data_IF_443733968961
#
_entry.id   IF_443733968961
#
_cell.length_a   1.000
_cell.length_b   1.000
_cell.length_c   1.000
_cell.angle_alpha   90.00
_cell.angle_beta   90.00
_cell.angle_gamma   90.00
#
_symmetry.space_group_name_H-M   'P 1'
#
loop_
_entity.id
_entity.type
_entity.pdbx_description
1 polymer ?
#
# COMPACT_ATOMS: atom_id res chain seq x y z
N UNK A 1 15.45 -13.02 39.87
CA UNK A 1 14.03 -13.46 39.40
C UNK A 1 13.03 -12.53 37.69
N UNK A 2 14.41 -12.09 37.47
CA UNK A 2 14.31 -11.15 35.73
C UNK A 2 14.80 -11.99 35.01
N UNK A 3 15.81 -13.29 35.34
CA UNK A 3 15.86 -13.80 33.82
C UNK A 3 15.02 -14.64 33.27
N UNK A 4 14.33 -15.13 34.41
CA UNK A 4 12.94 -16.07 33.32
C UNK A 4 11.97 -14.98 32.92
N UNK A 5 11.72 -14.06 33.02
CA UNK A 5 10.95 -13.07 32.30
C UNK A 5 11.06 -13.16 30.93
N UNK A 6 12.35 -12.76 30.96
CA UNK A 6 13.02 -12.18 29.10
C UNK A 6 12.70 -13.18 28.56
N UNK A 7 13.22 -14.36 28.93
CA UNK A 7 13.54 -15.79 28.02
C UNK A 7 11.85 -15.71 27.72
N UNK A 8 11.17 -16.04 28.25
CA UNK A 8 9.19 -16.04 28.10
C UNK A 8 9.03 -14.87 26.60
N UNK A 9 9.04 -13.41 27.00
CA UNK A 9 9.67 -12.96 25.86
C UNK A 9 10.34 -12.65 24.91
N UNK A 10 11.21 -13.31 24.74
CA UNK A 10 11.71 -14.01 23.82
C UNK A 10 11.43 -14.64 22.44
N UNK A 11 10.85 -16.35 23.45
CA UNK A 11 10.22 -16.73 22.55
C UNK A 11 9.18 -16.56 22.26
N UNK A 12 7.90 -15.37 22.38
CA UNK A 12 6.99 -14.74 22.31
C UNK A 12 7.39 -14.34 20.70
N UNK A 13 7.82 -13.40 20.85
CA UNK A 13 8.49 -12.57 19.65
C UNK A 13 9.35 -13.21 18.71
N UNK A 14 9.98 -14.20 18.72
CA UNK A 14 10.63 -15.54 17.82
C UNK A 14 9.43 -15.86 17.30
N UNK A 15 8.18 -16.73 18.01
CA UNK A 15 7.18 -16.99 17.54
C UNK A 15 6.48 -16.19 16.52
N UNK A 16 5.93 -14.67 17.04
CA UNK A 16 5.48 -13.98 16.52
C UNK A 16 6.15 -13.79 14.99
N UNK A 17 7.31 -13.42 15.07
CA UNK A 17 8.24 -12.72 13.73
C UNK A 17 8.17 -14.37 12.82
N UNK A 18 8.33 -15.41 13.40
CA UNK A 18 8.26 -16.88 12.31
C UNK A 18 6.97 -16.85 11.94
N UNK A 19 5.95 -16.84 12.26
CA UNK A 19 4.22 -16.79 12.16
C UNK A 19 4.36 -15.84 11.39
N UNK A 20 4.71 -14.37 11.06
CA UNK A 20 4.83 -12.98 10.45
C UNK A 20 5.46 -13.71 9.07
N UNK A 21 6.79 -13.91 9.51
CA UNK A 21 7.27 -14.28 7.49
C UNK A 21 7.57 -15.73 7.28
N UNK A 22 6.67 -16.59 7.85
CA UNK A 22 6.49 -17.77 7.61
C UNK A 22 6.28 -17.99 6.36
N UNK A 23 5.24 -16.96 5.31
CA UNK A 23 4.77 -17.15 4.25
C UNK A 23 5.83 -16.05 2.96
N UNK A 24 6.98 -15.42 3.57
CA UNK A 24 7.62 -14.29 2.95
C UNK A 24 8.77 -15.09 2.39
N UNK A 25 8.32 -15.51 0.76
CA UNK A 25 9.80 -16.24 0.28
C UNK A 25 10.78 -14.89 -0.16
N UNK A 26 12.06 -14.79 -0.34
CA UNK A 26 13.12 -13.79 -0.63
C UNK A 26 12.51 -13.47 -2.38
N UNK A 27 12.13 -14.46 -3.22
CA UNK A 27 11.40 -13.62 -4.35
C UNK A 27 10.18 -13.28 -4.49
N UNK A 28 9.41 -13.37 -3.21
CA UNK A 28 8.12 -12.31 -3.39
C UNK A 28 8.57 -11.12 -2.68
N UNK A 29 9.34 -10.38 -1.85
CA UNK A 29 10.00 -9.47 -1.66
C UNK A 29 10.69 -8.78 -2.86
N UNK A 30 11.31 -9.88 -4.20
CA UNK A 30 11.76 -8.85 -4.62
C UNK A 30 10.99 -8.46 -6.21
N UNK A 31 10.02 -9.54 -6.11
CA UNK A 31 8.49 -8.95 -6.71
C UNK A 31 7.90 -7.82 -6.59
N UNK A 32 7.43 -7.48 -4.82
CA UNK A 32 7.40 -5.92 -4.21
C UNK A 32 8.04 -5.31 -4.43
N UNK A 33 9.59 -5.05 -4.74
CA UNK A 33 10.59 -4.23 -4.99
C UNK A 33 10.33 -3.49 -6.09
N UNK A 34 10.51 -4.80 -7.53
CA UNK A 34 10.92 -4.99 -8.56
C UNK A 34 9.97 -4.25 -9.48
N UNK A 35 8.62 -5.10 -9.61
CA UNK A 35 7.42 -5.45 -10.37
C UNK A 35 6.43 -4.42 -9.74
N UNK A 36 6.08 -4.65 -8.51
CA UNK A 36 4.93 -3.78 -8.26
C UNK A 36 4.70 -2.36 -7.68
N UNK A 37 6.54 -2.24 -7.39
CA UNK A 37 6.86 -0.64 -7.12
C UNK A 37 6.72 -0.04 -8.48
N UNK A 38 7.09 -1.06 -9.86
CA UNK A 38 6.66 -0.15 -11.29
C UNK A 38 5.60 0.24 -11.68
N UNK A 39 4.75 -1.35 -11.29
CA UNK A 39 3.23 -1.18 -11.28
C UNK A 39 2.59 -0.13 -10.68
N UNK A 40 2.60 0.14 -10.03
CA UNK A 40 2.01 1.25 -8.62
C UNK A 40 2.64 2.37 -9.36
N UNK A 41 3.54 2.28 -9.75
CA UNK A 41 4.30 3.86 -10.70
C UNK A 41 3.71 4.22 -11.54
N UNK A 42 3.43 3.67 -12.39
CA UNK A 42 2.97 3.26 -13.87
C UNK A 42 1.44 3.83 -13.83
N UNK A 43 0.87 3.15 -12.63
CA UNK A 43 -0.52 3.55 -12.37
C UNK A 43 -0.75 4.72 -12.02
N UNK A 44 0.07 5.37 -11.48
CA UNK A 44 -0.11 7.01 -10.59
C UNK A 44 0.41 7.68 -11.86
N UNK A 45 1.64 7.69 -12.74
CA UNK A 45 1.89 8.60 -13.50
C UNK A 45 1.21 8.12 -14.84
N UNK A 46 0.08 7.74 -15.19
CA UNK A 46 -0.43 7.19 -16.48
C UNK A 46 -0.96 8.86 -17.02
N UNK A 47 -1.74 9.36 -15.98
CA UNK A 47 -2.19 10.64 -16.08
C UNK A 47 -1.00 11.66 -16.40
N UNK A 48 -0.02 11.61 -16.22
CA UNK A 48 0.91 12.98 -16.25
C UNK A 48 2.07 12.61 -16.92
N UNK A 49 2.19 11.31 -17.84
CA UNK A 49 2.72 10.72 -19.25
C UNK A 49 3.19 11.55 -19.64
N UNK A 50 2.31 13.24 -19.88
CA UNK A 50 2.66 13.54 -21.42
C UNK A 50 3.74 14.41 -21.15
N UNK A 51 4.47 14.94 -19.80
CA UNK A 51 5.33 15.72 -19.32
C UNK A 51 6.90 15.03 -19.54
N UNK A 52 7.75 15.71 -20.69
CA UNK A 52 9.03 15.57 -21.36
C UNK A 52 10.33 15.39 -19.84
N UNK A 53 10.39 14.41 -19.90
CA UNK A 53 11.71 13.68 -19.35
C UNK A 53 13.06 14.64 -19.03
N UNK A 54 13.64 15.13 -18.49
CA UNK A 54 14.62 15.99 -18.37
C UNK A 54 15.58 15.36 -18.32
N UNK A 55 16.92 15.33 -18.94
CA UNK A 55 18.14 14.50 -19.32
C UNK A 55 19.09 14.69 -18.24
N UNK A 56 18.71 15.41 -17.07
CA UNK A 56 19.78 15.68 -16.61
C UNK A 56 19.80 14.66 -15.14
N UNK A 57 20.53 13.53 -14.70
CA UNK A 57 20.01 12.38 -13.53
C UNK A 57 19.31 13.04 -12.49
N UNK A 58 19.93 14.11 -11.64
CA UNK A 58 19.34 14.73 -10.61
C UNK A 58 17.69 15.05 -10.49
N UNK A 59 18.13 15.92 -11.33
CA UNK A 59 16.30 16.42 -12.08
C UNK A 59 15.43 15.26 -12.60
N UNK A 60 15.86 14.26 -13.22
CA UNK A 60 15.00 12.81 -13.43
C UNK A 60 15.06 12.37 -12.35
N UNK A 61 15.26 12.00 -11.21
CA UNK A 61 14.94 11.42 -9.92
C UNK A 61 14.26 12.08 -9.25
N UNK A 62 14.21 13.93 -9.62
CA UNK A 62 13.55 14.33 -8.05
C UNK A 62 12.13 14.88 -9.67
N UNK A 63 11.85 15.04 -10.45
CA UNK A 63 10.94 14.55 -11.30
C UNK A 63 9.93 13.61 -11.00
N UNK A 64 10.23 12.67 -11.26
CA UNK A 64 9.63 11.20 -10.80
C UNK A 64 9.10 11.25 -9.46
N UNK A 65 10.37 11.64 -8.28
CA UNK A 65 9.59 11.43 -6.97
C UNK A 65 8.38 12.25 -7.08
N UNK A 66 8.51 13.48 -7.29
CA UNK A 66 7.09 14.37 -7.62
C UNK A 66 5.91 14.14 -8.01
N UNK A 67 6.60 13.53 -9.07
CA UNK A 67 5.02 13.02 -10.37
C UNK A 67 4.29 11.71 -9.53
N UNK A 68 5.13 10.86 -8.89
CA UNK A 68 4.90 9.69 -8.17
C UNK A 68 3.85 10.02 -6.56
N UNK A 69 4.35 11.75 -5.98
CA UNK A 69 3.84 12.01 -5.28
C UNK A 69 2.86 12.37 -5.55
N UNK A 70 3.06 13.69 -6.62
CA UNK A 70 1.54 14.54 -7.25
C UNK A 70 0.35 13.06 -7.49
N UNK A 71 0.85 12.16 -8.13
CA UNK A 71 -0.03 11.25 -8.70
C UNK A 71 -0.64 10.49 -7.53
N UNK A 72 0.02 10.05 -6.63
CA UNK A 72 -0.62 9.58 -5.00
C UNK A 72 -1.76 10.37 -4.48
N UNK A 73 -1.14 11.74 -3.99
CA UNK A 73 -2.06 13.00 -3.69
C UNK A 73 -3.36 13.23 -4.34
N UNK A 74 -3.34 13.17 -5.77
CA UNK A 74 -4.55 13.53 -6.89
C UNK A 74 -5.44 11.99 -6.39
N UNK A 75 -4.89 10.59 -5.91
CA UNK A 75 -6.15 9.74 -6.04
C UNK A 75 -6.56 9.49 -4.62
N UNK A 76 -5.84 10.66 -3.30
CA UNK A 76 -6.40 10.58 -2.04
C UNK A 76 -7.57 11.44 -2.33
N UNK A 77 -9.03 11.32 -1.40
CA UNK A 77 -9.74 12.49 -1.43
C UNK A 77 -9.50 13.76 -0.72
N UNK A 78 -10.22 14.95 -0.70
CA UNK A 78 -9.95 16.37 -0.55
C UNK A 78 -8.97 16.03 1.14
N UNK A 79 -9.87 15.68 2.00
CA UNK A 79 -10.01 15.76 2.96
C UNK A 79 -8.40 14.51 2.95
N UNK A 80 -8.24 13.41 2.84
CA UNK A 80 -6.88 12.76 3.30
C UNK A 80 -5.99 13.11 2.16
N UNK A 81 -6.11 14.11 1.42
CA UNK A 81 -4.66 14.56 0.83
C UNK A 81 -4.04 15.73 1.94
N UNK A 82 -5.03 16.51 2.94
CA UNK A 82 -4.75 17.40 3.55
C UNK A 82 -4.04 17.19 4.93
N UNK A 83 -4.70 15.71 5.01
CA UNK A 83 -3.81 15.07 6.15
C UNK A 83 -2.33 14.41 5.70
N UNK A 84 -2.26 13.99 4.51
CA UNK A 84 -0.77 13.28 3.45
C UNK A 84 -0.06 14.63 3.88
N UNK A 85 -0.40 15.80 3.37
CA UNK A 85 0.34 17.31 3.07
C UNK A 85 1.07 17.52 4.78
N UNK A 86 -0.28 17.63 5.65
CA UNK A 86 0.52 17.62 7.33
C UNK A 86 1.02 16.78 7.89
N UNK A 87 1.12 15.40 7.31
CA UNK A 87 1.50 14.21 7.66
C UNK A 87 3.29 14.40 7.49
N UNK A 88 3.59 15.24 5.59
CA UNK A 88 4.91 15.16 5.73
C UNK A 88 5.22 16.84 5.69
N UNK A 89 4.43 17.49 5.99
CA UNK A 89 4.74 18.93 6.93
C UNK A 89 5.60 18.66 8.23
N UNK A 90 4.76 18.24 9.20
CA UNK A 90 5.36 17.32 10.48
C UNK A 90 6.43 16.51 10.32
N UNK A 91 6.60 15.62 9.24
CA UNK A 91 8.34 14.59 8.89
C UNK A 91 9.38 15.70 8.82
N UNK A 92 8.81 16.81 8.23
CA UNK A 92 9.81 18.39 7.69
C UNK A 92 10.18 19.09 8.89
N UNK A 93 9.19 19.33 9.62
CA UNK A 93 9.44 20.25 10.91
C UNK A 93 10.11 19.12 11.70
N UNK A 94 9.75 17.98 11.76
CA UNK A 94 10.76 17.25 12.99
C UNK A 94 12.05 17.27 12.76
N UNK A 95 12.45 17.34 11.24
CA UNK A 95 14.15 17.31 10.73
C UNK A 95 14.32 18.37 10.99
N UNK A 96 13.88 19.88 10.90
CA UNK A 96 14.58 21.26 10.87
C UNK A 96 14.62 21.57 12.61
N UNK A 97 14.25 21.08 13.33
CA UNK A 97 14.65 21.21 14.59
C UNK A 97 15.38 21.33 15.75
N UNK A 98 16.39 20.16 15.36
CA UNK A 98 17.72 19.73 16.07
C UNK A 98 18.47 19.17 15.11
N UNK A 99 20.01 19.93 14.69
CA UNK A 99 20.45 19.22 13.76
C UNK A 99 22.19 19.81 14.40
N UNK A 100 22.60 19.08 15.35
CA UNK A 100 24.26 19.16 15.86
C UNK A 100 24.37 17.65 15.98
N UNK A 101 25.16 16.85 15.40
CA UNK A 101 26.16 15.53 15.70
C UNK A 101 27.72 16.39 15.14
N UNK A 102 28.71 16.21 16.35
CA UNK A 102 29.67 16.23 17.00
C UNK A 102 30.18 15.06 17.18
N UNK A 103 31.12 14.21 16.34
CA UNK A 103 31.87 13.43 17.29
C UNK A 103 33.51 13.40 16.50
N UNK A 104 34.05 14.01 17.50
CA UNK A 104 35.89 14.16 17.04
C UNK A 104 36.23 13.60 19.13
N UNK A 105 37.48 12.91 18.71
CA UNK A 105 38.15 12.37 19.17
C UNK A 105 37.69 10.48 20.33
N UNK A 106 39.08 10.24 20.14
CA UNK A 106 38.42 8.83 20.20
C UNK A 106 37.91 8.50 21.87
N UNK A 107 36.72 8.15 21.84
CA UNK A 107 36.25 7.26 21.17
C UNK A 107 34.30 7.37 21.18
N UNK A 108 33.58 8.27 21.67
CA UNK A 108 32.45 8.59 21.51
C UNK A 108 32.03 9.93 21.79
N UNK A 109 30.97 10.26 21.26
CA UNK A 109 30.01 12.17 21.49
C UNK A 109 28.39 11.95 20.98
N UNK A 110 27.58 11.12 21.43
CA UNK A 110 26.39 10.44 20.57
C UNK A 110 25.48 12.27 20.59
N UNK A 111 25.38 12.66 20.11
CA UNK A 111 23.96 13.77 19.66
C UNK A 111 23.12 14.19 18.68
N UNK A 112 22.04 13.40 19.10
CA UNK A 112 20.59 13.14 17.88
C UNK A 112 19.25 13.98 18.82
N UNK A 113 19.02 14.92 18.09
CA UNK A 113 17.42 15.29 18.44
C UNK A 113 16.69 15.55 17.27
N UNK A 114 15.96 15.21 16.94
CA UNK A 114 14.72 15.01 15.68
C UNK A 114 13.43 14.83 16.56
N UNK A 115 13.17 16.30 16.79
CA UNK A 115 12.02 16.56 17.70
C UNK A 115 10.85 15.14 17.84
N UNK A 116 11.19 14.17 18.89
CA UNK A 116 10.05 12.69 18.56
C UNK A 116 8.54 12.72 18.23
N UNK A 117 8.30 14.33 18.64
CA UNK A 117 6.75 14.70 18.34
C UNK A 117 6.07 14.81 17.68
N UNK A 118 6.84 15.66 16.81
CA UNK A 118 6.30 16.20 15.24
C UNK A 118 6.64 14.41 14.23
N UNK A 119 7.75 13.83 15.04
CA UNK A 119 7.61 12.39 13.62
C UNK A 119 6.71 11.08 14.30
N UNK A 120 6.46 11.41 15.87
CA UNK A 120 5.22 10.37 15.94
C UNK A 120 3.69 11.02 15.59
N UNK A 121 3.89 11.94 15.12
CA UNK A 121 2.37 12.90 15.04
C UNK A 121 2.35 12.32 13.09
N UNK A 122 3.67 12.72 12.63
CA UNK A 122 3.90 12.24 11.35
C UNK A 122 3.56 10.68 10.79
N UNK A 123 4.17 9.84 11.71
CA UNK A 123 3.43 8.72 12.19
C UNK A 123 2.58 8.23 11.78
N UNK A 124 1.90 8.56 13.19
CA UNK A 124 0.54 8.13 13.14
C UNK A 124 -0.05 8.57 12.58
N UNK A 125 -0.23 9.76 11.83
CA UNK A 125 -0.76 10.59 10.60
C UNK A 125 -0.57 9.97 9.65
N UNK A 126 -0.35 9.01 8.90
CA UNK A 126 0.51 8.13 8.12
C UNK A 126 -0.04 6.72 8.20
N UNK A 127 -0.20 6.22 9.29
CA UNK A 127 -0.54 4.96 9.83
C UNK A 127 -2.22 5.20 9.69
N UNK A 128 -2.60 6.00 9.77
CA UNK A 128 -4.04 6.68 9.86
C UNK A 128 -4.48 6.65 8.48
N UNK A 129 -3.80 7.74 7.57
CA UNK A 129 -4.10 7.16 5.98
C UNK A 129 -4.49 6.40 5.50
N UNK A 130 -3.28 5.31 5.30
CA UNK A 130 -3.33 4.09 5.35
C UNK A 130 -4.45 3.10 5.97
N UNK A 131 -4.71 2.78 7.10
CA UNK A 131 -6.02 2.51 7.63
C UNK A 131 -7.24 2.97 6.94
N UNK A 132 -7.57 4.45 6.96
CA UNK A 132 -8.59 4.39 6.23
C UNK A 132 -8.30 4.39 4.57
N UNK A 133 -7.43 4.17 4.19
CA UNK A 133 -7.23 3.92 2.54
C UNK A 133 -7.61 2.09 2.35
N UNK A 134 -6.97 1.25 3.62
CA UNK A 134 -7.52 0.13 3.24
C UNK A 134 -8.48 0.40 3.67
N UNK A 135 -9.10 0.44 4.66
CA UNK A 135 -10.81 0.32 5.00
C UNK A 135 -11.62 0.10 3.81
N UNK A 136 -11.85 1.12 3.01
CA UNK A 136 -12.05 1.69 1.95
C UNK A 136 -11.98 0.27 0.86
N UNK A 137 -10.67 0.39 0.59
CA UNK A 137 -10.39 -1.52 -0.77
C UNK A 137 -10.97 -2.53 0.05
N UNK A 138 -10.94 -2.93 1.34
CA UNK A 138 -11.71 -4.01 2.32
C UNK A 138 -13.20 -3.69 1.78
N UNK A 139 -13.77 -2.82 2.01
CA UNK A 139 -15.32 -2.12 1.49
C UNK A 139 -15.75 -2.61 0.36
N UNK A 140 -14.79 -2.15 -0.66
CA UNK A 140 -15.22 -2.21 -2.35
C UNK A 140 -15.13 -3.74 -2.43
N UNK A 141 -13.88 -4.31 -2.12
CA UNK A 141 -13.76 -5.56 -2.33
C UNK A 141 -14.75 -6.49 -1.87
N UNK A 142 -15.09 -6.43 -0.75
CA UNK A 142 -16.40 -6.98 0.09
C UNK A 142 -17.69 -7.01 -0.81
N UNK A 143 -17.92 -5.75 -1.30
CA UNK A 143 -19.30 -4.94 -2.31
C UNK A 143 -18.86 -6.33 -3.77
N UNK A 144 -17.80 -6.02 -4.40
CA UNK A 144 -17.61 -6.97 -5.47
C UNK A 144 -17.86 -8.17 -4.90
N UNK A 145 -17.51 -8.57 -4.06
CA UNK A 145 -17.70 -10.33 -3.73
C UNK A 145 -19.55 -10.85 -3.71
N UNK A 146 -20.09 -9.88 -2.65
CA UNK A 146 -21.32 -9.74 -2.98
C UNK A 146 -22.12 -10.05 -4.47
N UNK A 147 -21.27 -9.07 -5.45
CA UNK A 147 -21.89 -9.01 -6.56
C UNK A 147 -21.55 -9.86 -7.15
N UNK A 148 -20.45 -10.54 -7.02
CA UNK A 148 -20.04 -11.97 -7.79
C UNK A 148 -21.52 -12.77 -7.28
N UNK A 149 -21.70 -12.91 -6.39
CA UNK A 149 -22.49 -14.48 -5.67
C UNK A 149 -23.80 -13.92 -6.43
N UNK A 150 -24.57 -12.56 -6.34
CA UNK A 150 -26.00 -12.10 -6.07
C UNK A 150 -25.60 -12.38 -8.43
N UNK A 151 -24.62 -12.22 -9.25
CA UNK A 151 -24.47 -12.73 -10.39
C UNK A 151 -24.55 -14.04 -10.93
N UNK A 152 -23.75 -14.45 -10.06
CA UNK A 152 -23.85 -16.32 -10.14
C UNK A 152 -24.88 -16.75 -9.55
N UNK A 153 -26.17 -16.31 -9.10
CA UNK A 153 -27.14 -16.50 -8.57
C UNK A 153 -28.37 -16.54 -9.38
N UNK A 154 -28.16 -15.56 -10.22
CA UNK A 154 -28.88 -15.31 -11.55
C UNK A 154 -28.77 -16.29 -12.62
N UNK A 155 -27.70 -16.34 -12.48
CA UNK A 155 -27.04 -17.49 -13.63
C UNK A 155 -28.68 -17.95 -13.49
N UNK A 156 -29.15 -19.04 -15.11
CA UNK A 156 -29.34 -20.15 -14.89
C UNK A 156 -28.43 -21.95 -14.53
N UNK A 157 -29.35 -21.88 -13.49
CA UNK A 157 -28.16 -23.57 -12.94
C UNK A 157 -28.92 -24.76 -13.90
N UNK A 158 -29.95 -24.94 -14.53
CA UNK A 158 -29.58 -25.83 -14.86
C UNK A 158 -30.04 -25.31 -16.68
N UNK A 159 -29.91 -26.34 -17.69
CA UNK A 159 -30.46 -25.57 -18.98
C UNK A 159 -31.66 -26.20 -19.52
N UNK A 160 -32.31 -25.19 -19.91
CA UNK A 160 -33.57 -25.76 -20.86
C UNK A 160 -33.72 -26.75 -21.70
N UNK A 161 -34.64 -27.43 -21.23
CA UNK A 161 -35.20 -28.87 -22.06
C UNK A 161 -35.83 -28.30 -23.57
N UNK A 162 -35.50 -28.42 -24.63
CA UNK A 162 -36.16 -28.22 -25.72
C UNK A 162 -35.88 -29.55 -26.71
N UNK A 163 -37.23 -29.57 -27.57
CA UNK A 163 -37.07 -30.72 -28.33
C UNK A 163 -36.26 -30.61 -29.46
N UNK A 164 -35.48 -31.47 -29.93
CA UNK A 164 -34.22 -31.07 -31.28
C UNK A 164 -33.28 -30.01 -30.23
N UNK A 165 -32.90 -29.31 -29.69
CA UNK A 165 -32.31 -28.32 -29.45
C UNK A 165 -31.35 -28.84 -27.98
N UNK A 166 -29.96 -28.60 -28.30
CA UNK A 166 -28.85 -28.59 -27.26
C UNK A 166 -28.40 -27.10 -27.02
N UNK A 167 -28.57 -26.81 -25.53
CA UNK A 167 -28.11 -25.74 -25.09
C UNK A 167 -26.12 -25.75 -24.04
N UNK A 168 -25.61 -25.21 -24.11
CA UNK A 168 -24.39 -25.18 -23.57
C UNK A 168 -24.00 -23.66 -23.59
N UNK A 169 -23.72 -23.36 -21.91
CA UNK A 169 -23.02 -22.52 -21.47
C UNK A 169 -21.81 -22.23 -20.75
N UNK A 170 -20.52 -21.07 -20.14
CA UNK A 170 -19.90 -21.22 -19.92
C UNK A 170 -19.50 -19.83 -19.31
N UNK A 171 -19.31 -18.95 -18.45
CA UNK A 171 -19.56 -17.62 -17.80
C UNK A 171 -18.37 -17.89 -16.99
N UNK A 172 -17.45 -16.54 -17.32
CA UNK A 172 -15.85 -16.18 -16.89
C UNK A 172 -16.01 -14.92 -16.93
N UNK A 173 -15.46 -14.27 -15.77
CA UNK A 173 -15.89 -12.91 -15.37
C UNK A 173 -13.90 -12.57 -15.64
N UNK A 174 -13.81 -11.25 -16.50
CA UNK A 174 -12.52 -10.99 -16.36
C UNK A 174 -11.95 -10.39 -15.20
N UNK A 175 -12.68 -9.65 -14.05
CA UNK A 175 -12.38 -9.10 -12.88
C UNK A 175 -13.29 -10.48 -11.80
N UNK A 176 -13.74 -9.51 -10.55
CA UNK A 176 -14.28 -9.69 -9.58
C UNK A 176 -16.34 -9.82 -10.31
N UNK A 177 -16.39 -8.72 -11.05
CA UNK A 177 -17.73 -8.99 -11.86
C UNK A 177 -17.59 -9.37 -13.16
N UNK A 178 -18.88 -9.63 -13.85
CA UNK A 178 -19.23 -9.56 -15.57
C UNK A 178 -20.08 -8.26 -15.60
N UNK A 179 -19.77 -8.03 -16.86
CA UNK A 179 -20.96 -7.27 -17.69
C UNK A 179 -22.32 -8.23 -18.52
N UNK A 180 -21.74 -8.75 -19.18
CA UNK A 180 -22.36 -10.46 -19.35
C UNK A 180 -23.66 -11.20 -18.80
N UNK A 181 -24.87 -11.44 -19.45
CA UNK A 181 -25.67 -12.24 -18.38
C UNK A 181 -26.78 -12.82 -19.30
N UNK A 182 -27.11 -13.77 -19.20
CA UNK A 182 -28.11 -14.74 -19.97
C UNK A 182 -28.84 -15.32 -19.28
N UNK A 183 -30.16 -15.51 -19.38
CA UNK A 183 -31.54 -16.19 -19.27
C UNK A 183 -32.04 -17.54 -20.27
#
# INVERSE_FOLDING_TARGET
MARARTQGFLDRLQRFFRDYTAGMNSRDLRRLFERDAANAYAVLTREHAREPEPRDGIKLWLHRTRLAFLGLSYKLSPARRLLFVLALLFLLLGFTRDLEVVFSTERVRILVDFSPFWFTLSFLALTYLLALELVDRVRVRDELEVARELQAALLPQEMPVVPGWSFAHSYRTANEVGGDYYD
#
